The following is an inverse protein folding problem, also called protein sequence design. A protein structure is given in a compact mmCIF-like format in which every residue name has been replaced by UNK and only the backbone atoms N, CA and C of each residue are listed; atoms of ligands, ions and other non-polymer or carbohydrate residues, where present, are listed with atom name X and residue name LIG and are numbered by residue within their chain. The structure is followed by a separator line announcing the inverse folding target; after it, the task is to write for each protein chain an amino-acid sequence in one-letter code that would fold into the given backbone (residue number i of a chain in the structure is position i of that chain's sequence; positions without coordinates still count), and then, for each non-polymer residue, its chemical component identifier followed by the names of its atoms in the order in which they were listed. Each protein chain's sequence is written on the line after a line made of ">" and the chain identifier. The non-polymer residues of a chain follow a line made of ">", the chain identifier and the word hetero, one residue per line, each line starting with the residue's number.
data_IF_062755447564
#
_entry.id   IF_062755447564
#
_cell.length_a   1.000
_cell.length_b   1.000
_cell.length_c   1.000
_cell.angle_alpha   90.00
_cell.angle_beta   90.00
_cell.angle_gamma   90.00
#
_symmetry.space_group_name_H-M   'P 1'
#
loop_
_entity.id
_entity.type
_entity.pdbx_description
1 polymer ?
#
# COMPACT_ATOMS: atom_id res chain seq x y z
N UNK A 1 19.14 -4.41 -12.02
CA UNK A 1 19.66 -5.82 -12.03
C UNK A 1 18.65 -6.63 -11.04
N UNK A 2 17.96 -8.01 -11.77
CA UNK A 2 16.41 -8.79 -11.44
C UNK A 2 17.21 -9.91 -10.66
N UNK A 3 18.11 -9.58 -9.92
CA UNK A 3 18.75 -10.96 -9.18
C UNK A 3 19.10 -10.35 -7.21
N UNK A 4 18.34 -10.49 -5.90
CA UNK A 4 18.67 -10.00 -4.75
C UNK A 4 19.74 -10.26 -4.26
N UNK A 5 20.42 -11.57 -4.63
CA UNK A 5 21.18 -12.16 -4.28
C UNK A 5 22.82 -11.54 -5.17
N UNK A 6 22.77 -11.31 -6.06
CA UNK A 6 23.94 -10.34 -6.78
C UNK A 6 23.63 -8.80 -6.12
N UNK A 7 22.29 -8.21 -6.07
CA UNK A 7 22.10 -6.91 -5.42
C UNK A 7 22.84 -6.95 -4.24
N UNK A 8 22.62 -7.90 -3.15
CA UNK A 8 23.50 -7.89 -1.77
C UNK A 8 24.66 -8.03 -2.33
N UNK A 9 25.11 -8.87 -2.98
CA UNK A 9 26.30 -8.61 -3.30
C UNK A 9 27.39 -7.33 -3.60
N UNK A 10 26.58 -6.79 -4.92
CA UNK A 10 27.10 -5.65 -5.34
C UNK A 10 27.49 -4.55 -4.23
N UNK A 11 26.23 -3.97 -3.42
CA UNK A 11 25.93 -3.17 -2.57
C UNK A 11 26.60 -3.59 -1.02
N UNK A 12 27.30 -5.16 -0.91
CA UNK A 12 28.32 -5.51 0.27
C UNK A 12 29.49 -4.35 0.42
N UNK A 13 29.86 -4.17 1.70
CA UNK A 13 31.20 -3.42 2.09
C UNK A 13 32.46 -4.03 1.55
N UNK A 14 32.20 -5.34 1.28
CA UNK A 14 33.46 -6.06 0.85
C UNK A 14 33.85 -5.34 -0.58
N UNK A 15 32.38 -5.06 -1.59
CA UNK A 15 32.82 -4.88 -3.13
C UNK A 15 32.75 -3.33 -2.87
N UNK A 16 31.70 -2.40 -2.11
CA UNK A 16 31.82 -0.93 -2.44
C UNK A 16 32.83 -0.03 -2.11
N UNK A 17 33.13 -0.33 -0.42
CA UNK A 17 34.15 0.01 0.24
C UNK A 17 35.50 -0.46 0.47
N UNK A 18 35.90 -1.74 1.07
CA UNK A 18 36.87 -2.64 0.20
C UNK A 18 37.30 -2.76 -1.05
N UNK A 19 36.48 -2.46 -2.03
CA UNK A 19 37.05 -2.73 -3.68
C UNK A 19 37.06 -4.07 -3.70
N UNK A 20 37.07 -5.15 -2.94
CA UNK A 20 37.38 -6.78 -3.26
C UNK A 20 36.17 -7.25 -4.49
N UNK A 21 36.61 -8.35 -4.57
CA UNK A 21 35.91 -8.86 -5.80
C UNK A 21 34.83 -9.81 -4.70
N UNK A 22 33.41 -9.46 -5.38
CA UNK A 22 32.28 -10.06 -4.83
C UNK A 22 32.19 -11.32 -5.45
N UNK A 23 31.28 -12.36 -4.80
CA UNK A 23 30.88 -13.97 -5.05
C UNK A 23 31.90 -15.03 -5.35
N UNK A 24 31.13 -16.00 -5.84
CA UNK A 24 30.57 -15.85 -7.15
C UNK A 24 29.23 -15.96 -6.49
N UNK A 25 28.26 -15.40 -7.74
CA UNK A 25 26.84 -15.70 -7.53
C UNK A 25 25.85 -16.38 -8.45
N UNK A 26 25.44 -17.17 -7.87
CA UNK A 26 24.61 -18.20 -9.27
C UNK A 26 23.64 -17.14 -10.49
N UNK A 27 23.64 -17.05 -11.44
CA UNK A 27 23.00 -16.55 -12.56
C UNK A 27 22.23 -17.35 -13.81
N UNK A 28 22.03 -18.09 -13.30
CA UNK A 28 21.26 -19.61 -14.19
C UNK A 28 21.56 -20.79 -13.69
N UNK A 29 21.66 -21.88 -14.38
CA UNK A 29 21.82 -23.21 -14.29
C UNK A 29 23.26 -23.67 -14.36
N UNK A 30 23.90 -22.83 -15.30
CA UNK A 30 25.62 -23.55 -15.11
C UNK A 30 26.24 -21.90 -15.60
N UNK A 31 26.19 -20.48 -14.68
CA UNK A 31 26.71 -19.10 -14.89
C UNK A 31 26.33 -18.96 -13.87
N UNK A 32 28.27 -18.17 -13.15
CA UNK A 32 28.45 -17.46 -12.05
C UNK A 32 28.94 -15.67 -12.28
N UNK A 33 28.75 -15.13 -11.66
CA UNK A 33 28.74 -13.43 -11.84
C UNK A 33 29.82 -13.47 -10.75
N UNK A 34 31.09 -12.93 -11.12
CA UNK A 34 31.84 -12.10 -10.15
C UNK A 34 31.71 -10.82 -10.42
N UNK A 35 31.82 -10.10 -8.89
CA UNK A 35 31.56 -8.27 -9.54
C UNK A 35 32.62 -8.03 -8.76
N UNK A 36 32.94 -6.29 -9.43
CA UNK A 36 34.21 -5.63 -8.46
C UNK A 36 33.48 -4.65 -8.70
N UNK A 37 33.48 -3.43 -8.14
CA UNK A 37 33.18 -1.91 -7.98
C UNK A 37 34.48 -1.11 -8.55
N UNK A 38 34.36 -1.02 -9.81
CA UNK A 38 35.21 0.40 -10.50
C UNK A 38 35.40 1.54 -9.65
N UNK A 39 34.08 1.95 -9.86
CA UNK A 39 33.55 3.51 -8.92
C UNK A 39 32.38 3.28 -7.87
N UNK A 40 32.54 3.94 -7.03
CA UNK A 40 31.73 4.11 -5.93
C UNK A 40 31.60 5.69 -5.46
N UNK A 41 30.77 6.01 -6.04
CA UNK A 41 30.30 7.59 -5.62
C UNK A 41 29.30 7.71 -4.25
N UNK A 42 30.14 8.04 -3.13
CA UNK A 42 29.38 8.08 -1.78
C UNK A 42 27.73 9.45 -2.09
N UNK A 43 26.55 8.87 -1.49
CA UNK A 43 25.49 10.11 -1.67
C UNK A 43 26.25 11.04 -1.39
N UNK A 44 26.31 12.78 -2.10
CA UNK A 44 26.68 13.75 -1.09
C UNK A 44 25.35 14.21 -1.16
N UNK A 45 25.19 15.14 -0.57
CA UNK A 45 24.01 16.43 0.10
C UNK A 45 24.61 17.34 -1.21
N UNK A 46 23.51 17.85 -2.10
CA UNK A 46 24.10 18.77 -3.02
C UNK A 46 24.02 20.06 -2.32
N UNK A 47 24.61 20.87 -2.52
CA UNK A 47 23.89 22.60 -1.67
C UNK A 47 23.11 23.09 -2.41
N UNK A 48 22.33 23.51 -1.69
CA UNK A 48 20.74 24.35 -2.32
C UNK A 48 20.57 25.09 -3.49
N UNK A 49 21.66 25.59 -3.81
CA UNK A 49 21.81 26.29 -4.68
C UNK A 49 21.48 25.39 -5.79
N UNK A 50 21.79 24.41 -5.99
CA UNK A 50 21.73 23.03 -7.17
C UNK A 50 20.58 22.09 -7.21
N UNK A 51 20.09 22.25 -5.96
CA UNK A 51 18.62 21.38 -5.86
C UNK A 51 17.53 22.61 -5.85
N UNK A 52 17.86 23.70 -5.42
CA UNK A 52 16.71 24.77 -5.53
C UNK A 52 15.36 24.59 -5.75
N UNK A 53 15.28 24.24 -7.13
CA UNK A 53 13.94 24.52 -8.22
C UNK A 53 13.49 23.16 -7.73
N UNK A 54 13.92 22.54 -7.62
CA UNK A 54 13.54 20.83 -6.91
C UNK A 54 12.42 20.91 -5.82
N UNK A 55 13.55 21.69 -4.54
CA UNK A 55 13.34 21.77 -3.08
C UNK A 55 12.11 22.64 -3.33
N UNK A 56 11.37 23.51 -4.01
CA UNK A 56 10.69 24.35 -4.29
C UNK A 56 9.58 24.04 -4.36
N UNK A 57 9.36 22.92 -6.36
CA UNK A 57 8.93 21.84 -6.34
C UNK A 57 8.11 21.61 -5.33
N UNK A 58 9.12 20.66 -4.49
CA UNK A 58 8.33 19.87 -3.48
C UNK A 58 7.79 20.15 -2.29
N UNK A 59 8.03 21.60 -1.99
CA UNK A 59 7.46 21.99 -0.91
C UNK A 59 6.25 23.07 -1.75
N UNK A 60 6.13 23.08 -2.33
CA UNK A 60 4.80 23.81 -3.45
C UNK A 60 3.82 22.67 -3.39
N UNK A 61 4.24 21.49 -3.61
CA UNK A 61 3.61 20.58 -3.97
C UNK A 61 3.02 20.13 -3.06
N UNK A 62 3.48 19.82 -1.63
CA UNK A 62 3.40 19.63 -0.08
C UNK A 62 2.23 20.49 0.76
N UNK A 63 2.27 21.88 0.60
CA UNK A 63 1.95 22.83 1.05
C UNK A 63 0.37 23.04 -0.05
N UNK A 64 0.31 22.91 -1.04
CA UNK A 64 -0.91 22.37 -1.96
C UNK A 64 -2.11 21.65 -1.74
N UNK A 65 -1.03 20.51 -1.22
CA UNK A 65 -2.14 19.21 -0.97
C UNK A 65 -2.38 19.24 0.93
N UNK A 66 -1.65 19.72 1.73
CA UNK A 66 -1.99 20.24 2.93
C UNK A 66 -3.17 21.26 2.74
N UNK A 67 -2.70 22.19 1.98
CA UNK A 67 -4.09 23.59 2.04
C UNK A 67 -5.56 22.35 1.48
N UNK A 68 -5.11 21.62 0.48
CA UNK A 68 -6.46 20.79 -0.50
C UNK A 68 -7.00 20.04 0.89
N UNK A 69 -6.39 19.45 1.60
CA UNK A 69 -6.77 18.10 2.64
C UNK A 69 -7.61 19.34 3.86
N UNK A 70 -7.22 20.45 4.04
CA UNK A 70 -7.62 21.04 4.58
C UNK A 70 -8.76 21.93 4.66
N UNK A 71 -9.15 21.92 2.91
CA UNK A 71 -10.11 22.96 2.64
C UNK A 71 -11.40 21.17 2.30
N UNK A 72 -11.17 19.66 2.17
CA UNK A 72 -11.77 18.98 2.18
C UNK A 72 -12.17 18.96 3.46
N UNK A 73 -11.61 18.92 4.72
CA UNK A 73 -11.75 18.64 5.58
C UNK A 73 -13.00 19.61 6.29
N UNK A 74 -12.74 21.09 5.90
CA UNK A 74 -13.66 21.85 6.29
C UNK A 74 -14.97 21.95 5.73
N UNK A 75 -15.21 21.22 4.42
CA UNK A 75 -16.62 20.88 2.97
C UNK A 75 -17.20 19.23 4.23
N UNK A 76 -16.83 18.71 4.50
CA UNK A 76 -17.01 17.54 5.25
C UNK A 76 -17.56 17.61 6.61
N UNK A 77 -17.03 18.57 7.30
CA UNK A 77 -17.16 19.27 8.53
C UNK A 77 -18.64 20.15 8.38
N UNK A 78 -18.87 20.85 7.33
CA UNK A 78 -19.92 21.89 6.97
C UNK A 78 -21.34 21.11 6.48
N UNK A 79 -20.87 19.97 5.33
CA UNK A 79 -22.22 18.82 5.15
C UNK A 79 -22.48 17.93 6.57
N UNK A 80 -21.93 17.94 7.33
CA UNK A 80 -22.01 16.78 8.37
C UNK A 80 -22.98 17.80 9.15
N UNK A 81 -23.11 18.57 9.13
CA UNK A 81 -23.70 20.12 9.98
C UNK A 81 -24.82 20.09 9.49
N UNK A 82 -25.49 19.47 8.61
CA UNK A 82 -26.38 19.73 7.55
C UNK A 82 -26.62 20.52 6.57
N UNK A 83 -25.64 21.01 5.74
CA UNK A 83 -25.35 21.57 4.36
C UNK A 83 -25.71 20.87 3.34
N UNK A 84 -25.95 21.19 2.39
CA UNK A 84 -26.41 20.75 0.92
C UNK A 84 -25.08 20.19 0.48
N UNK A 85 -24.14 18.97 0.19
CA UNK A 85 -23.29 18.55 -0.63
C UNK A 85 -22.77 19.16 -1.29
N UNK A 86 -23.93 18.80 -2.63
CA UNK A 86 -23.79 19.49 -4.13
C UNK A 86 -23.82 20.66 -4.30
N UNK A 87 -24.24 22.03 -3.12
CA UNK A 87 -24.42 23.42 -3.22
C UNK A 87 -23.12 23.68 -3.15
N UNK A 88 -22.63 23.05 -2.18
CA UNK A 88 -21.07 23.50 -1.48
C UNK A 88 -19.98 23.22 -2.64
N UNK A 89 -19.96 21.83 -3.20
CA UNK A 89 -18.77 22.06 -4.10
C UNK A 89 -19.30 22.41 -5.38
N UNK A 90 -20.56 22.89 -6.07
CA UNK A 90 -20.82 23.64 -6.61
C UNK A 90 -20.02 24.89 -6.75
N UNK A 91 -20.26 25.93 -5.62
CA UNK A 91 -19.82 26.73 -5.28
C UNK A 91 -18.70 26.85 -4.85
N UNK A 92 -17.40 25.59 -4.95
CA UNK A 92 -16.27 25.52 -4.86
C UNK A 92 -15.80 25.43 -6.59
N UNK A 93 -16.31 25.34 -6.96
CA UNK A 93 -16.61 25.07 -8.55
C UNK A 93 -15.37 23.45 -8.89
N UNK A 94 -15.77 22.72 -8.17
CA UNK A 94 -15.18 21.15 -7.70
C UNK A 94 -15.95 20.60 -8.33
N UNK A 95 -15.89 19.53 -9.09
CA UNK A 95 -16.88 18.48 -9.70
C UNK A 95 -17.23 17.05 -8.62
N UNK A 96 -18.57 16.99 -8.83
CA UNK A 96 -19.25 16.38 -8.01
C UNK A 96 -19.33 14.89 -9.08
N UNK A 97 -19.12 13.26 -8.47
CA UNK A 97 -19.04 12.43 -9.11
C UNK A 97 -20.72 12.00 -8.99
N UNK A 98 -21.79 11.43 -9.91
CA UNK A 98 -22.69 11.26 -9.38
C UNK A 98 -22.93 9.95 -8.15
N UNK A 99 -23.27 9.46 -7.29
CA UNK A 99 -23.52 8.53 -6.61
C UNK A 99 -24.11 7.32 -7.19
N UNK A 100 -23.57 6.42 -6.70
CA UNK A 100 -23.13 4.68 -7.61
C UNK A 100 -23.40 3.72 -6.31
N UNK A 101 -23.67 3.14 -6.16
CA UNK A 101 -22.75 1.49 -5.58
C UNK A 101 -21.88 1.16 -6.37
N UNK A 102 -20.83 0.80 -5.39
CA UNK A 102 -19.47 0.02 -5.78
C UNK A 102 -18.90 -0.74 -4.80
N UNK A 103 -18.51 -1.71 -5.32
CA UNK A 103 -18.05 -3.46 -5.13
C UNK A 103 -16.43 -3.08 -4.44
N UNK A 104 -15.96 -3.91 -3.45
CA UNK A 104 -14.52 -3.78 -3.26
C UNK A 104 -13.23 -4.02 -4.21
N UNK A 105 -14.09 -4.26 -5.24
CA UNK A 105 -13.21 -4.88 -6.35
C UNK A 105 -13.09 -4.25 -8.07
N UNK A 106 -14.39 -3.05 -7.40
CA UNK A 106 -14.52 -1.83 -8.39
C UNK A 106 -13.51 -1.06 -9.25
N UNK A 107 -12.76 -1.50 -10.77
CA UNK A 107 -11.72 -1.03 -11.50
C UNK A 107 -11.59 0.60 -11.68
N UNK A 108 -13.42 0.94 -11.44
CA UNK A 108 -13.73 2.33 -12.24
C UNK A 108 -13.41 3.71 -11.00
N UNK A 109 -13.01 2.97 -9.95
CA UNK A 109 -12.54 3.66 -8.98
C UNK A 109 -11.11 4.03 -8.42
N UNK A 110 -10.46 5.09 -8.22
CA UNK A 110 -9.19 4.90 -7.60
C UNK A 110 -9.48 3.82 -6.02
N UNK A 111 -8.51 3.39 -5.82
CA UNK A 111 -8.17 2.17 -4.82
C UNK A 111 -8.13 3.26 -3.55
N UNK A 112 -7.36 4.54 -3.20
CA UNK A 112 -7.75 5.24 -2.00
C UNK A 112 -9.06 5.78 -1.79
N UNK A 113 -9.98 6.17 -2.76
CA UNK A 113 -11.04 6.12 -2.35
C UNK A 113 -12.27 5.17 -2.03
N UNK A 114 -11.74 4.03 -2.93
CA UNK A 114 -12.81 2.55 -2.46
C UNK A 114 -12.44 2.37 -1.38
N UNK A 115 -11.10 2.20 -0.83
CA UNK A 115 -10.81 1.53 0.42
C UNK A 115 -10.95 2.69 1.91
N UNK A 116 -10.89 4.10 1.49
CA UNK A 116 -11.42 4.74 2.38
C UNK A 116 -13.10 4.74 2.44
N UNK A 117 -14.23 4.40 1.68
CA UNK A 117 -15.56 4.16 1.60
C UNK A 117 -15.65 2.87 2.55
N UNK A 118 -15.14 1.86 2.21
CA UNK A 118 -15.01 0.54 2.51
C UNK A 118 -14.48 0.55 4.25
N UNK A 119 -13.62 1.16 4.31
CA UNK A 119 -13.23 1.86 6.22
C UNK A 119 -14.23 2.59 6.80
N UNK A 120 -15.24 3.46 6.12
CA UNK A 120 -15.97 4.01 7.31
C UNK A 120 -17.80 3.23 7.27
N UNK A 121 -18.00 4.08 8.63
CA UNK A 121 -18.61 3.54 9.41
C UNK A 121 -20.38 3.28 8.29
N UNK A 122 -21.20 2.37 8.67
CA UNK A 122 -22.05 2.68 7.73
C UNK A 122 -23.42 3.71 8.33
N UNK A 123 -23.97 4.10 7.18
CA UNK A 123 -24.86 5.11 7.35
C UNK A 123 -25.80 4.80 8.37
N UNK A 124 -26.51 5.56 9.23
CA UNK A 124 -27.24 5.21 10.32
C UNK A 124 -28.25 6.13 10.33
N UNK A 125 -29.52 5.94 10.36
CA UNK A 125 -30.67 6.54 10.35
C UNK A 125 -30.97 7.79 9.27
N UNK A 126 -30.39 7.30 7.82
CA UNK A 126 -30.67 7.90 6.71
C UNK A 126 -29.69 9.65 6.94
N UNK A 127 -28.32 9.11 7.78
CA UNK A 127 -27.50 10.27 7.56
C UNK A 127 -26.06 9.64 6.89
N UNK A 128 -25.90 10.77 6.29
CA UNK A 128 -24.47 10.26 4.94
C UNK A 128 -23.00 10.29 6.10
N UNK A 129 -22.53 9.41 6.16
CA UNK A 129 -20.86 9.64 6.42
C UNK A 129 -20.16 10.57 5.54
N UNK A 130 -19.19 11.05 5.87
CA UNK A 130 -18.10 11.79 4.85
C UNK A 130 -16.37 11.72 5.61
N UNK A 131 -15.79 11.49 4.55
CA UNK A 131 -14.51 11.28 5.10
C UNK A 131 -13.75 12.38 4.02
N UNK A 132 -12.25 13.11 4.40
CA UNK A 132 -11.92 13.54 3.46
C UNK A 132 -10.29 12.93 3.45
N UNK A 133 -9.93 12.55 2.40
CA UNK A 133 -8.68 12.21 1.91
C UNK A 133 -7.65 12.68 0.92
N UNK A 134 -6.50 12.75 1.36
CA UNK A 134 -5.67 13.38 0.49
C UNK A 134 -5.31 11.84 -0.56
N UNK A 135 -4.59 12.06 -2.31
CA UNK A 135 -4.55 11.90 -2.80
C UNK A 135 -3.17 11.44 -3.56
N UNK A 136 -3.01 10.34 -3.79
CA UNK A 136 -1.75 9.71 -4.36
C UNK A 136 -0.75 10.75 -5.32
N UNK A 137 -1.65 11.29 -5.90
CA UNK A 137 -0.98 12.18 -7.08
C UNK A 137 -1.25 13.52 -7.02
N UNK A 138 -1.45 14.12 -5.27
CA UNK A 138 -1.79 15.14 -4.53
C UNK A 138 -2.91 15.78 -4.95
N UNK A 139 -3.43 16.75 -3.92
CA UNK A 139 -4.81 17.05 -3.97
C UNK A 139 -5.12 16.39 -2.83
N UNK A 140 -6.40 16.50 -2.72
CA UNK A 140 -7.72 15.70 -1.85
C UNK A 140 -9.08 15.47 -2.41
N UNK A 141 -9.76 14.50 -1.74
CA UNK A 141 -11.41 14.66 -2.00
C UNK A 141 -11.89 14.65 -1.08
N UNK A 142 -13.53 14.24 -0.91
CA UNK A 142 -14.32 14.12 -0.32
C UNK A 142 -15.02 13.50 -0.15
N UNK A 143 -15.11 11.75 0.27
CA UNK A 143 -16.03 10.49 0.28
C UNK A 143 -17.52 10.92 0.95
N UNK A 144 -18.08 11.24 0.18
CA UNK A 144 -19.52 10.63 0.88
C UNK A 144 -20.47 9.48 1.08
N UNK A 145 -20.36 8.62 1.84
CA UNK A 145 -21.22 7.41 2.04
C UNK A 145 -22.60 7.63 2.46
N UNK A 146 -23.73 7.53 1.44
CA UNK A 146 -25.26 7.64 1.31
C UNK A 146 -25.76 6.23 1.92
N UNK A 147 -25.52 5.34 1.48
CA UNK A 147 -25.48 3.74 1.64
C UNK A 147 -24.45 2.86 1.58
N UNK A 148 -25.09 1.94 2.58
CA UNK A 148 -24.92 0.53 2.14
C UNK A 148 -25.16 -0.54 2.10
N UNK A 149 -25.51 -1.66 1.43
CA UNK A 149 -26.33 -2.88 1.08
C UNK A 149 -24.68 -4.04 0.95
N UNK A 150 -25.84 -4.84 1.60
CA UNK A 150 -24.77 -6.49 1.45
C UNK A 150 -25.46 -6.98 0.56
N UNK A 151 -24.77 -7.58 -0.13
CA UNK A 151 -25.09 -8.45 -1.36
C UNK A 151 -25.82 -9.77 -1.23
N UNK A 152 -26.76 -9.82 -1.79
CA UNK A 152 -27.65 -11.56 -1.35
C UNK A 152 -26.23 -12.53 -1.35
N UNK A 153 -26.31 -13.43 -0.87
CA UNK A 153 -25.68 -14.64 -0.87
C UNK A 153 -25.67 -14.73 -2.57
N UNK A 154 -25.04 -15.67 -3.43
CA UNK A 154 -25.30 -16.09 -4.33
C UNK A 154 -25.47 -16.88 -4.51
N UNK A 155 -27.00 -17.52 -5.19
CA UNK A 155 -28.19 -18.87 -5.02
C UNK A 155 -26.91 -19.68 -5.65
N UNK A 156 -26.11 -19.47 -6.97
CA UNK A 156 -25.34 -20.64 -7.26
C UNK A 156 -24.32 -21.55 -6.14
N UNK A 157 -24.07 -22.50 -6.26
CA UNK A 157 -23.92 -23.56 -5.13
C UNK A 157 -22.27 -24.08 -5.81
N UNK A 158 -22.20 -23.78 -7.09
CA UNK A 158 -20.66 -24.16 -6.88
C UNK A 158 -19.64 -22.57 -6.72
N UNK A 159 -20.44 -21.60 -6.92
CA UNK A 159 -19.41 -20.69 -5.80
C UNK A 159 -19.57 -20.89 -4.46
N UNK A 160 -20.65 -21.03 -3.96
CA UNK A 160 -20.52 -21.13 -1.85
C UNK A 160 -19.75 -22.38 -1.88
N UNK A 161 -19.85 -23.42 -2.79
CA UNK A 161 -18.83 -25.01 -2.92
C UNK A 161 -17.32 -24.51 -2.75
N UNK A 162 -17.30 -23.66 -3.73
CA UNK A 162 -15.67 -23.10 -4.22
C UNK A 162 -15.39 -21.66 -3.08
N UNK A 163 -15.91 -21.36 -2.45
CA UNK A 163 -15.69 -20.52 -1.20
C UNK A 163 -15.72 -21.87 0.32
N UNK A 164 -16.31 -22.50 0.17
CA UNK A 164 -16.28 -23.06 1.45
C UNK A 164 -15.13 -23.74 1.23
N UNK A 165 -14.44 -24.68 0.30
CA UNK A 165 -13.50 -25.42 0.50
C UNK A 165 -12.17 -24.75 0.21
N UNK A 166 -11.86 -23.11 -0.17
CA UNK A 166 -10.68 -22.31 0.29
C UNK A 166 -10.81 -21.52 1.92
N UNK A 167 -12.05 -21.32 2.90
CA UNK A 167 -12.19 -21.15 4.06
C UNK A 167 -11.40 -22.71 4.56
N UNK A 168 -12.32 -23.72 4.50
CA UNK A 168 -11.29 -25.36 5.06
C UNK A 168 -10.15 -25.12 4.81
N UNK A 169 -9.21 -24.87 3.19
CA UNK A 169 -7.79 -25.19 3.05
C UNK A 169 -7.06 -24.44 4.04
N UNK A 170 -7.71 -23.23 4.21
CA UNK A 170 -6.74 -21.63 5.18
C UNK A 170 -7.12 -22.26 6.55
N UNK A 171 -8.29 -23.01 6.66
CA UNK A 171 -8.37 -22.80 8.34
C UNK A 171 -7.35 -24.49 8.67
N UNK A 172 -7.20 -25.63 7.68
CA UNK A 172 -6.31 -26.57 7.40
C UNK A 172 -4.62 -26.32 7.60
N UNK A 173 -4.69 -25.50 6.72
CA UNK A 173 -3.23 -24.60 6.79
C UNK A 173 -2.50 -24.26 8.15
N UNK A 174 -3.52 -23.05 8.52
CA UNK A 174 -3.23 -22.23 9.76
C UNK A 174 -3.22 -23.47 10.95
N UNK A 175 -4.11 -24.17 11.37
CA UNK A 175 -4.20 -25.30 11.60
C UNK A 175 -2.95 -26.08 11.71
N UNK A 176 -2.09 -26.54 10.96
CA UNK A 176 -0.78 -26.97 10.74
C UNK A 176 0.14 -26.54 10.69
N UNK A 177 0.23 -24.64 10.54
CA UNK A 177 0.99 -24.10 11.39
C UNK A 177 1.06 -23.78 12.89
N UNK A 178 0.23 -23.77 13.38
CA UNK A 178 -0.19 -23.76 14.62
C UNK A 178 0.49 -24.78 15.33
N UNK A 179 0.26 -25.99 15.14
CA UNK A 179 1.01 -27.02 15.11
C UNK A 179 2.20 -27.16 15.44
N UNK A 180 2.80 -26.74 14.11
CA UNK A 180 4.15 -26.63 13.63
C UNK A 180 4.82 -26.13 14.97
N UNK A 181 4.32 -24.69 15.47
CA UNK A 181 4.65 -23.60 16.13
C UNK A 181 4.61 -24.14 17.57
N UNK A 182 3.37 -25.28 17.97
CA UNK A 182 3.70 -25.55 19.30
C UNK A 182 4.72 -26.52 19.52
N UNK A 183 5.05 -27.73 18.41
CA UNK A 183 6.37 -28.21 18.74
C UNK A 183 7.31 -27.97 18.52
N UNK A 184 7.87 -26.89 17.89
CA UNK A 184 8.76 -26.13 17.84
C UNK A 184 9.20 -25.45 19.32
N UNK A 185 8.33 -25.02 19.63
CA UNK A 185 8.26 -24.18 21.28
C UNK A 185 8.56 -24.66 22.43
N UNK A 186 8.11 -26.45 22.05
CA UNK A 186 7.72 -27.55 23.20
C UNK A 186 9.43 -28.45 22.93
N UNK A 187 10.22 -28.33 21.67
CA UNK A 187 11.22 -28.81 21.11
C UNK A 187 12.63 -28.38 21.69
N UNK A 188 13.62 -29.40 22.16
CA UNK A 188 14.74 -28.88 22.42
C UNK A 188 15.51 -28.87 21.17
N UNK A 189 15.48 -27.69 20.59
CA UNK A 189 16.44 -27.58 19.38
C UNK A 189 17.70 -27.36 19.18
N UNK A 190 18.52 -28.55 19.00
CA UNK A 190 20.20 -28.79 19.19
C UNK A 190 20.80 -28.03 17.55
N UNK A 191 21.06 -26.86 17.04
CA UNK A 191 21.60 -26.83 16.03
C UNK A 191 23.49 -27.90 15.49
N UNK A 192 23.56 -27.88 14.82
CA UNK A 192 25.03 -28.84 14.99
C UNK A 192 25.94 -27.59 14.00
N UNK A 193 26.21 -26.91 14.25
CA UNK A 193 27.62 -26.08 13.70
C UNK A 193 27.85 -26.38 12.45
N UNK A 194 28.76 -27.67 13.25
CA UNK A 194 29.78 -28.31 12.66
C UNK A 194 29.63 -28.94 10.88
N UNK A 195 27.74 -29.05 10.88
CA UNK A 195 27.58 -30.10 9.39
C UNK A 195 27.25 -29.36 8.35
N UNK A 196 27.74 -27.87 8.40
CA UNK A 196 27.53 -26.94 7.23
C UNK A 196 28.89 -26.24 7.41
N UNK A 197 29.77 -26.68 7.95
CA UNK A 197 31.60 -26.18 7.55
C UNK A 197 32.35 -27.10 6.19
#
# INVERSE_FOLDING_TARGET
>A
INNPELESVVFGDAVLNQRRIGGPVPAGEDRFVLVKALEHRKPVVPPLAEVRARVLEAVTREQAAAAALKAAQSVAAIVKDGASFEQMVKGLGLKVEAARYIDRRDPAVPAALRDTAFAMPRPKDGKSELRALTLPEGGAAVVMLSASRVMPASGDTVVRQARAQQIVGRQGQAAVSAYVEDLRDKAKITKNELAFQ
#
